data_IF_777385109811
#
_entry.id   IF_777385109811
#
_cell.length_a   1.000
_cell.length_b   1.000
_cell.length_c   1.000
_cell.angle_alpha   90.00
_cell.angle_beta   90.00
_cell.angle_gamma   90.00
#
_symmetry.space_group_name_H-M   'P 1'
#
loop_
_entity.id
_entity.type
_entity.pdbx_description
1 polymer ?
#
# COMPACT_ATOMS: atom_id res chain seq x y z
N UNK A 1 -3.95 20.20 -12.00
CA UNK A 1 -3.48 19.34 -13.42
C UNK A 1 -2.15 19.05 -13.01
N UNK A 2 -2.07 17.68 -12.73
CA UNK A 2 -0.14 17.31 -12.14
C UNK A 2 -0.21 16.32 -13.54
N UNK A 3 1.43 16.50 -13.75
CA UNK A 3 1.86 15.28 -14.16
C UNK A 3 2.23 14.15 -13.53
N UNK A 4 2.48 14.38 -12.35
CA UNK A 4 2.50 12.97 -11.47
C UNK A 4 1.81 13.07 -10.14
N UNK A 5 1.52 11.77 -10.25
CA UNK A 5 0.65 11.56 -9.01
C UNK A 5 1.09 10.56 -8.05
N UNK A 6 1.07 10.63 -6.63
CA UNK A 6 1.61 9.99 -5.40
C UNK A 6 0.77 9.49 -4.81
N UNK A 7 0.77 8.25 -4.62
CA UNK A 7 -0.56 7.59 -3.81
C UNK A 7 0.18 6.93 -2.12
N UNK A 8 0.08 7.74 -1.34
CA UNK A 8 1.09 6.65 0.10
C UNK A 8 -0.12 6.91 1.18
N UNK A 9 -1.44 6.65 1.18
CA UNK A 9 -2.66 6.26 2.24
C UNK A 9 -2.92 5.38 2.67
N UNK A 10 -3.48 5.14 3.82
CA UNK A 10 -3.62 3.49 4.02
C UNK A 10 -5.17 3.25 3.47
N UNK A 11 -5.34 2.28 3.14
CA UNK A 11 -6.70 2.13 2.38
C UNK A 11 -7.34 0.55 3.10
N UNK A 12 -8.39 0.51 2.69
CA UNK A 12 -9.31 -0.44 3.18
C UNK A 12 -10.43 -1.05 2.12
N UNK A 13 -10.82 -2.52 1.53
CA UNK A 13 -11.59 -2.52 0.69
C UNK A 13 -13.09 -1.96 0.47
N UNK A 14 -13.18 -1.52 1.80
CA UNK A 14 -14.26 -0.74 2.17
C UNK A 14 -14.35 0.72 1.64
N UNK A 15 -13.36 0.99 1.62
CA UNK A 15 -13.01 2.98 1.31
C UNK A 15 -13.22 2.67 -0.26
N UNK A 16 -13.68 3.75 -1.06
CA UNK A 16 -14.22 3.84 -1.98
C UNK A 16 -12.43 4.37 -2.81
N UNK A 17 -12.29 3.98 -3.71
CA UNK A 17 -11.08 3.89 -4.45
C UNK A 17 -11.07 5.44 -4.94
N UNK A 18 -9.73 6.33 -4.98
CA UNK A 18 -9.22 7.57 -5.14
C UNK A 18 -9.93 8.55 -6.79
N UNK A 19 -9.40 7.61 -7.72
CA UNK A 19 -10.80 7.57 -8.84
C UNK A 19 -11.23 6.27 -9.60
N UNK A 20 -11.78 6.28 -10.81
CA UNK A 20 -12.30 4.97 -11.37
C UNK A 20 -11.34 5.00 -12.99
N UNK A 21 -11.44 3.99 -13.41
CA UNK A 21 -10.92 3.50 -14.76
C UNK A 21 -11.31 4.40 -15.77
N UNK A 22 -12.92 5.13 -15.54
CA UNK A 22 -13.28 5.50 -16.77
C UNK A 22 -13.10 7.19 -16.43
N UNK A 23 -12.52 7.76 -15.20
CA UNK A 23 -11.64 8.75 -14.92
C UNK A 23 -10.58 9.32 -15.13
N UNK A 24 -9.68 8.25 -15.13
CA UNK A 24 -8.14 7.77 -15.44
C UNK A 24 -7.95 8.36 -16.79
N UNK A 25 -8.71 7.96 -17.87
CA UNK A 25 -8.99 8.28 -19.34
C UNK A 25 -8.93 10.25 -19.40
N UNK A 26 -9.63 10.69 -18.60
CA UNK A 26 -9.62 12.32 -18.56
C UNK A 26 -8.77 12.88 -17.98
N UNK A 27 -7.28 12.55 -17.36
CA UNK A 27 -5.94 13.06 -16.79
C UNK A 27 -5.47 13.47 -17.98
N UNK A 28 -5.67 14.10 -18.94
CA UNK A 28 -4.49 14.30 -20.28
C UNK A 28 -3.69 14.39 -20.16
N UNK A 29 -2.80 15.12 -18.76
CA UNK A 29 -1.19 15.41 -18.21
C UNK A 29 -0.92 14.46 -17.35
N UNK A 30 -1.73 14.02 -16.82
CA UNK A 30 -1.09 12.43 -15.90
C UNK A 30 0.04 11.40 -16.62
N UNK A 31 1.36 11.48 -16.27
CA UNK A 31 2.17 10.82 -17.08
C UNK A 31 2.83 9.33 -16.13
N UNK A 32 3.08 9.79 -14.84
CA UNK A 32 3.43 8.97 -14.05
C UNK A 32 2.62 8.56 -12.61
N UNK A 33 2.37 7.61 -12.40
CA UNK A 33 1.58 7.23 -10.88
C UNK A 33 2.73 6.30 -10.30
N UNK A 34 3.08 6.76 -8.81
CA UNK A 34 4.15 6.10 -7.79
C UNK A 34 3.00 5.99 -6.46
N UNK A 35 2.63 4.12 -6.88
CA UNK A 35 1.95 3.63 -5.74
C UNK A 35 2.38 3.26 -4.91
N UNK A 36 2.58 4.10 -3.70
CA UNK A 36 3.22 3.35 -2.45
C UNK A 36 2.25 2.60 -1.67
N UNK A 37 1.38 2.78 -1.90
CA UNK A 37 0.60 1.21 -1.19
C UNK A 37 0.54 0.48 -1.77
N UNK A 38 0.83 0.13 -3.08
CA UNK A 38 0.86 -1.08 -4.03
C UNK A 38 -0.16 -2.08 -4.22
N UNK A 39 -1.32 -2.07 -3.82
CA UNK A 39 -2.58 -3.30 -3.41
C UNK A 39 -2.79 -3.22 -4.78
N UNK A 40 -3.13 -4.68 -5.49
CA UNK A 40 -3.59 -4.99 -6.60
C UNK A 40 -5.10 -4.57 -6.75
N UNK A 41 -5.41 -3.81 -7.91
CA UNK A 41 -6.76 -3.34 -7.75
C UNK A 41 -7.34 -2.91 -6.40
N UNK A 42 -6.46 -2.15 -5.85
CA UNK A 42 -7.26 -1.43 -4.29
C UNK A 42 -7.44 0.20 -4.55
N UNK A 43 -6.89 0.99 -3.96
CA UNK A 43 -7.34 2.69 -3.91
C UNK A 43 -7.08 3.29 -5.71
N UNK A 44 -5.83 2.58 -5.98
CA UNK A 44 -5.30 2.86 -7.31
C UNK A 44 -5.51 1.92 -8.63
N UNK A 45 -6.64 2.24 -9.29
CA UNK A 45 -7.19 0.96 -10.05
C UNK A 45 -6.02 0.66 -11.29
N UNK A 46 -5.14 1.68 -11.74
CA UNK A 46 -4.42 1.79 -12.30
C UNK A 46 -3.17 0.53 -12.07
N UNK A 47 -2.95 0.48 -10.90
CA UNK A 47 -2.10 -0.59 -10.28
C UNK A 47 -2.43 -2.04 -10.32
N UNK A 48 -2.41 -2.80 -11.47
CA UNK A 48 -2.76 -4.02 -12.03
C UNK A 48 -1.42 -5.09 -11.51
N UNK A 49 -0.37 -4.71 -11.09
CA UNK A 49 0.70 -5.63 -10.58
C UNK A 49 1.16 -4.75 -9.67
N UNK A 50 1.92 -5.61 -8.84
CA UNK A 50 3.00 -5.16 -8.27
C UNK A 50 4.20 -4.69 -9.09
N UNK A 51 4.71 -4.36 -8.84
CA UNK A 51 6.61 -4.34 -9.24
C UNK A 51 7.75 -4.19 -7.94
N UNK A 52 8.90 -4.43 -8.82
CA UNK A 52 10.26 -4.90 -7.63
C UNK A 52 11.22 -3.72 -8.10
N UNK A 53 12.15 -4.02 -6.86
CA UNK A 53 12.97 -3.03 -7.18
C UNK A 53 13.98 -2.75 -8.42
N UNK A 54 13.98 -3.82 -9.04
CA UNK A 54 14.86 -4.81 -10.19
C UNK A 54 13.73 -3.63 -11.64
N UNK A 55 12.52 -3.88 -11.55
CA UNK A 55 11.96 -3.83 -12.65
C UNK A 55 10.71 -2.12 -11.55
N UNK A 56 10.82 -1.26 -11.96
CA UNK A 56 10.23 -0.34 -10.83
C UNK A 56 8.89 -0.09 -11.37
N UNK A 57 8.48 -0.03 -12.20
CA UNK A 57 7.75 0.79 -13.51
C UNK A 57 7.22 -0.67 -14.33
N UNK A 58 5.97 -0.13 -14.85
CA UNK A 58 5.21 -0.86 -16.00
C UNK A 58 4.71 0.35 -16.93
N UNK A 59 4.21 0.22 -18.38
CA UNK A 59 3.19 1.24 -18.71
C UNK A 59 1.89 0.45 -19.12
N UNK A 60 1.15 1.38 -18.79
CA UNK A 60 -0.46 1.48 -18.66
C UNK A 60 -1.38 1.73 -20.12
N UNK A 61 -1.70 1.05 -20.94
CA UNK A 61 -2.63 1.82 -22.04
C UNK A 61 -3.73 1.74 -21.04
N UNK A 62 -4.78 3.07 -20.91
CA UNK A 62 -5.69 3.43 -20.08
C UNK A 62 -6.95 3.11 -20.63
N UNK A 63 -6.75 3.14 -22.07
CA UNK A 63 -8.27 3.00 -23.02
C UNK A 63 -8.13 1.51 -23.11
N UNK A 64 -7.12 0.53 -23.04
CA UNK A 64 -7.94 -1.11 -23.26
C UNK A 64 -7.64 -1.71 -21.31
N UNK A 65 -7.06 -0.88 -20.95
CA UNK A 65 -6.80 -1.02 -19.31
C UNK A 65 -5.26 -2.55 -19.18
N UNK A 66 -4.19 -2.09 -20.01
CA UNK A 66 -3.10 -3.25 -20.20
C UNK A 66 -2.16 -2.96 -19.98
N UNK A 67 -1.11 -3.84 -19.24
CA UNK A 67 0.22 -3.35 -20.10
C UNK A 67 0.60 -3.20 -21.26
N UNK A 68 1.77 -2.56 -21.53
CA UNK A 68 2.04 -2.42 -22.45
C UNK A 68 3.71 -1.78 -22.48
N UNK A 69 4.93 -2.36 -23.78
CA UNK A 69 5.84 -1.59 -23.48
C UNK A 69 6.31 -0.76 -24.22
N UNK A 70 5.23 -0.49 -24.68
CA UNK A 70 4.90 1.09 -25.45
C UNK A 70 5.23 2.33 -24.43
N UNK A 71 5.68 3.23 -24.54
CA UNK A 71 5.93 4.42 -23.13
C UNK A 71 4.82 5.62 -23.98
N UNK A 72 4.77 5.42 -25.24
CA UNK A 72 4.58 6.60 -25.66
C UNK A 72 2.92 6.80 -25.48
N UNK A 73 2.75 8.07 -25.31
CA UNK A 73 0.77 7.96 -24.72
C UNK A 73 0.79 7.16 -23.38
N UNK A 74 1.17 6.57 -22.91
CA UNK A 74 0.82 5.61 -21.86
C UNK A 74 0.98 5.92 -20.78
N UNK A 75 0.27 6.01 -19.99
CA UNK A 75 0.64 5.80 -18.35
C UNK A 75 1.95 4.85 -17.49
N UNK A 76 2.97 5.56 -17.07
CA UNK A 76 4.17 5.05 -15.92
C UNK A 76 3.45 4.48 -14.83
N UNK A 77 3.73 3.34 -14.39
CA UNK A 77 2.94 2.93 -12.88
C UNK A 77 4.13 2.49 -12.07
N UNK A 78 4.75 3.27 -10.94
CA UNK A 78 5.26 2.44 -9.97
C UNK A 78 4.40 1.98 -8.67
N UNK A 79 4.74 0.38 -8.28
CA UNK A 79 3.93 0.07 -7.33
C UNK A 79 4.85 -1.30 -6.57
N UNK A 80 6.04 -0.42 -6.41
CA UNK A 80 7.24 -1.40 -5.53
C UNK A 80 6.78 -1.92 -4.35
N UNK A 81 6.31 -3.32 -3.65
CA UNK A 81 5.96 -3.69 -2.34
C UNK A 81 6.93 -3.93 -1.42
N UNK A 82 8.12 -3.26 -1.87
CA UNK A 82 9.08 -3.42 -0.79
C UNK A 82 10.01 -2.09 -0.75
N UNK A 83 9.31 -1.21 -0.70
CA UNK A 83 10.23 0.42 -1.38
C UNK A 83 11.14 0.29 0.14
N UNK A 84 10.80 0.48 1.12
CA UNK A 84 11.86 0.45 2.45
C UNK A 84 13.59 -0.30 1.96
N UNK A 85 12.86 -1.54 1.45
CA UNK A 85 15.17 -2.02 0.63
C UNK A 85 15.38 -1.26 -0.14
N UNK A 86 15.15 -0.19 -0.62
CA UNK A 86 16.13 0.82 -1.68
C UNK A 86 16.94 1.38 -0.53
N UNK A 87 16.31 1.73 0.92
CA UNK A 87 17.29 2.32 1.71
C UNK A 87 17.23 1.79 2.92
N UNK A 88 17.85 0.90 2.81
CA UNK A 88 17.47 -0.96 4.10
C UNK A 88 17.74 0.35 5.15
N UNK A 89 19.54 0.61 5.35
CA UNK A 89 19.73 1.72 6.77
C UNK A 89 18.94 2.63 7.55
N UNK A 90 18.38 2.95 6.84
CA UNK A 90 17.97 4.10 7.24
C UNK A 90 16.00 4.09 7.47
N UNK A 91 15.70 3.02 6.87
CA UNK A 91 14.68 2.09 7.09
C UNK A 91 14.09 1.11 8.20
N UNK A 92 15.28 0.37 8.47
CA UNK A 92 15.61 -0.72 9.67
C UNK A 92 15.78 0.79 11.13
N UNK A 93 16.47 1.87 10.72
CA UNK A 93 17.01 2.63 11.82
C UNK A 93 15.52 2.84 12.49
N UNK A 94 14.79 3.75 11.52
CA UNK A 94 13.65 4.19 11.86
C UNK A 94 13.06 3.53 12.71
N UNK A 95 12.92 2.04 11.67
CA UNK A 95 11.44 1.31 12.46
C UNK A 95 12.00 1.09 13.95
N UNK A 96 13.57 0.44 13.93
CA UNK A 96 14.26 0.19 15.10
C UNK A 96 13.53 1.55 16.29
N UNK A 97 13.71 2.84 15.84
CA UNK A 97 13.76 3.52 16.99
C UNK A 97 12.55 3.68 17.61
N UNK A 98 11.36 3.81 16.03
CA UNK A 98 9.90 3.05 16.53
C UNK A 98 9.52 2.51 17.81
N UNK A 99 10.38 1.44 17.48
CA UNK A 99 9.60 -0.15 18.57
C UNK A 99 10.47 0.20 20.05
N UNK A 100 11.59 1.15 19.58
CA UNK A 100 12.37 1.34 21.15
C UNK A 100 11.65 2.18 21.84
N UNK A 101 11.04 3.08 20.96
CA UNK A 101 10.55 3.89 21.93
C UNK A 101 8.75 4.32 21.98
N UNK A 102 8.33 3.77 21.19
CA UNK A 102 6.57 3.64 21.13
C UNK A 102 6.16 2.36 21.09
N UNK A 103 7.10 1.04 21.24
CA UNK A 103 6.53 0.14 21.38
C UNK A 103 7.16 -0.57 22.92
N UNK A 104 7.89 -0.82 22.92
CA UNK A 104 9.10 -1.38 24.05
C UNK A 104 8.81 -1.30 25.86
N UNK A 105 8.30 0.19 25.73
CA UNK A 105 8.31 0.63 27.00
C UNK A 105 6.83 0.41 27.60
N UNK A 106 5.35 0.55 26.67
CA UNK A 106 4.19 -0.11 26.75
C UNK A 106 4.25 -1.17 26.99
N UNK A 107 4.85 -2.34 26.52
CA UNK A 107 4.83 -3.56 26.72
C UNK A 107 5.60 -4.24 28.05
N UNK A 108 6.64 -3.18 28.81
CA UNK A 108 7.08 -3.46 29.84
C UNK A 108 6.60 -2.46 31.50
N UNK A 109 6.08 -1.55 30.91
CA UNK A 109 5.35 -1.15 31.96
C UNK A 109 4.09 -0.58 31.80
N UNK A 110 3.70 0.25 32.04
CA UNK A 110 1.79 0.58 31.67
C UNK A 110 1.65 0.71 30.44
N UNK A 111 0.71 0.27 30.29
CA UNK A 111 -0.04 0.04 28.28
C UNK A 111 -1.45 1.15 28.54
N UNK A 112 -1.02 2.11 28.09
CA UNK A 112 -2.02 3.52 27.54
C UNK A 112 -3.32 2.77 26.56
N UNK A 113 -3.07 1.59 26.02
CA UNK A 113 -3.91 0.83 25.48
C UNK A 113 -3.18 0.46 23.79
N UNK A 114 -1.92 1.22 23.45
CA UNK A 114 -1.78 1.02 22.26
C UNK A 114 -1.62 -0.85 21.96
N UNK A 115 -0.66 -1.58 23.09
CA UNK A 115 -0.49 -2.57 22.90
C UNK A 115 -1.84 -3.66 23.17
N UNK A 116 -3.11 -3.32 23.92
CA UNK A 116 -4.32 -3.68 24.19
C UNK A 116 -4.66 -3.73 22.47
N UNK A 117 -4.83 -2.75 22.21
CA UNK A 117 -5.29 -2.05 20.77
C UNK A 117 -5.11 -2.57 19.25
N UNK A 118 -3.81 -3.49 19.44
CA UNK A 118 -2.68 -4.21 18.67
C UNK A 118 -2.69 -5.60 18.61
N UNK A 119 -3.57 -5.76 20.14
CA UNK A 119 -3.06 -7.35 20.23
C UNK A 119 -4.09 -8.33 19.23
N UNK A 120 -3.77 -9.14 18.69
CA UNK A 120 -4.83 -9.72 17.61
C UNK A 120 -5.58 -11.11 18.42
N UNK A 121 -4.62 -11.68 19.29
CA UNK A 121 -5.19 -12.82 20.00
C UNK A 121 -4.77 -13.08 21.35
N UNK A 122 -5.88 -13.04 22.09
CA UNK A 122 -5.91 -13.43 23.66
C UNK A 122 -6.39 -14.69 23.32
N UNK A 123 -5.66 -15.91 24.39
CA UNK A 123 -6.31 -17.18 25.50
C UNK A 123 -7.10 -18.08 24.24
N UNK A 124 -5.66 -17.86 23.30
CA UNK A 124 -6.09 -18.47 21.58
C UNK A 124 -7.30 -18.13 20.85
N UNK A 125 -8.19 -16.99 21.28
CA UNK A 125 -8.89 -16.63 20.60
C UNK A 125 -8.95 -15.15 20.12
N UNK A 126 -9.13 -14.39 18.72
CA UNK A 126 -9.49 -13.33 18.40
C UNK A 126 -9.95 -12.02 19.36
N UNK A 127 -9.29 -11.65 19.63
CA UNK A 127 -10.33 -10.23 19.96
C UNK A 127 -11.18 -9.87 19.12
N UNK A 128 -12.35 -9.46 19.44
CA UNK A 128 -13.29 -8.98 18.73
C UNK A 128 -13.08 -7.76 17.55
N UNK A 129 -12.01 -7.20 17.75
CA UNK A 129 -11.52 -6.15 16.46
C UNK A 129 -10.69 -7.10 15.18
N UNK A 130 -10.56 -8.46 15.77
CA UNK A 130 -9.97 -8.68 14.72
C UNK A 130 -10.81 -10.22 14.30
N UNK A 131 -12.18 -10.24 14.45
CA UNK A 131 -13.10 -11.51 14.40
C UNK A 131 -13.12 -11.63 12.71
N UNK A 132 -13.25 -10.83 11.72
CA UNK A 132 -13.04 -10.79 10.27
C UNK A 132 -11.85 -12.14 9.77
N UNK A 133 -10.52 -12.17 10.50
CA UNK A 133 -9.63 -13.34 10.27
C UNK A 133 -10.12 -14.55 10.27
N UNK A 134 -10.96 -15.07 11.23
CA UNK A 134 -11.55 -15.95 11.10
C UNK A 134 -12.38 -16.80 10.30
N UNK A 135 -12.48 -15.95 8.92
CA UNK A 135 -12.99 -15.91 7.55
C UNK A 135 -11.43 -16.81 6.87
N UNK A 136 -10.34 -16.53 7.10
CA UNK A 136 -8.94 -17.11 6.93
C UNK A 136 -8.10 -18.66 7.46
N UNK A 137 -8.90 -18.97 8.91
CA UNK A 137 -8.33 -20.22 9.22
C UNK A 137 -9.43 -20.63 9.07
N UNK A 138 -10.80 -20.70 8.15
CA UNK A 138 -11.81 -21.92 8.22
C UNK A 138 -12.11 -22.07 6.32
N UNK A 139 -11.08 -21.06 5.70
CA UNK A 139 -10.69 -21.67 4.62
C UNK A 139 -9.99 -22.34 4.26
#
# INVERSE_FOLDING_TARGET
VSDLFISAHYWDPSSPKIFTKEQIKKFSKLKIIGDITCDVDGSIPTTIKSTTIEEPNFFLNTEIFSETENADGNLAIMAVDNLPSELPRDSSTEFGNGIVNEVIPYILEEDDGRILNSTITAEGRFLKKYDYLNEYINS
#
